data_IF_064682084435
#
_entry.id   IF_064682084435
#
_cell.length_a   1.000
_cell.length_b   1.000
_cell.length_c   1.000
_cell.angle_alpha   90.00
_cell.angle_beta   90.00
_cell.angle_gamma   90.00
#
_symmetry.space_group_name_H-M   'P 1'
#
loop_
_entity.id
_entity.type
_entity.pdbx_description
1 polymer ?
#
# COMPACT_ATOMS: atom_id res chain seq x y z
N UNK A 1 21.29 -8.89 -0.75
CA UNK A 1 21.13 -7.77 -1.11
C UNK A 1 21.68 -7.01 -2.03
N UNK A 2 20.95 -6.48 -3.02
CA UNK A 2 21.32 -5.67 -4.10
C UNK A 2 20.98 -4.02 -3.45
N UNK A 3 22.12 -3.33 -3.97
CA UNK A 3 21.47 -1.47 -3.58
C UNK A 3 20.62 -1.42 -3.81
N UNK A 4 19.79 -0.98 -3.29
CA UNK A 4 18.41 0.10 -4.58
C UNK A 4 19.36 1.33 -4.70
N UNK A 5 19.49 1.86 -5.78
CA UNK A 5 20.16 2.73 -6.57
C UNK A 5 19.27 4.02 -5.99
N UNK A 6 20.35 5.19 -6.25
CA UNK A 6 19.76 6.70 -5.62
C UNK A 6 18.73 7.67 -6.46
N UNK A 7 17.88 8.20 -6.34
CA UNK A 7 16.58 8.72 -6.72
C UNK A 7 17.20 10.04 -7.59
N UNK A 8 18.72 9.31 -8.76
CA UNK A 8 18.85 10.75 -9.43
C UNK A 8 18.79 10.38 -10.96
N UNK A 9 17.39 9.73 -11.03
CA UNK A 9 17.00 8.99 -12.62
C UNK A 9 15.77 9.83 -12.96
N UNK A 10 15.12 10.39 -12.78
CA UNK A 10 13.68 11.21 -13.13
C UNK A 10 14.03 11.79 -14.08
N UNK A 11 14.91 11.94 -14.73
CA UNK A 11 15.01 12.99 -16.03
C UNK A 11 15.01 12.19 -17.46
N UNK A 12 15.52 11.21 -17.35
CA UNK A 12 15.93 10.21 -18.50
C UNK A 12 15.29 8.60 -18.51
N UNK A 13 14.08 8.96 -18.74
CA UNK A 13 13.27 7.43 -19.38
C UNK A 13 12.61 7.69 -19.98
N UNK A 14 12.70 7.35 -21.17
CA UNK A 14 11.63 6.77 -22.34
C UNK A 14 10.88 5.50 -22.24
N UNK A 15 9.78 5.57 -22.03
CA UNK A 15 8.92 4.41 -21.51
C UNK A 15 8.01 3.38 -22.99
N UNK A 16 7.99 2.64 -23.13
CA UNK A 16 7.75 1.59 -24.69
C UNK A 16 6.37 0.77 -23.76
N UNK A 17 4.87 0.89 -24.54
CA UNK A 17 3.94 0.14 -23.90
C UNK A 17 3.63 -1.23 -24.41
N UNK A 18 2.53 -1.70 -23.47
CA UNK A 18 1.83 -3.16 -23.78
C UNK A 18 2.48 -4.26 -23.14
N UNK A 19 0.98 -5.42 -22.87
CA UNK A 19 0.01 -4.99 -22.89
C UNK A 19 -0.31 -5.30 -21.40
N UNK A 20 -1.77 -5.99 -21.08
CA UNK A 20 -2.66 -6.06 -19.94
C UNK A 20 -3.33 -7.53 -19.81
N UNK A 21 -3.37 -8.33 -18.71
CA UNK A 21 -4.40 -9.14 -18.50
C UNK A 21 -4.80 -9.44 -16.95
N UNK A 22 -6.16 -9.17 -16.44
CA UNK A 22 -7.00 -9.75 -15.16
C UNK A 22 -6.33 -10.27 -13.68
N UNK A 23 -6.82 -9.31 -12.85
CA UNK A 23 -8.52 -9.73 -12.49
C UNK A 23 -8.24 -10.86 -11.47
N UNK A 24 -8.96 -11.21 -10.11
CA UNK A 24 -10.18 -10.92 -9.85
C UNK A 24 -10.48 -11.07 -8.02
N UNK A 25 -11.27 -10.02 -7.31
CA UNK A 25 -11.95 -10.29 -6.08
C UNK A 25 -11.42 -10.85 -4.86
N UNK A 26 -11.57 -10.15 -3.40
CA UNK A 26 -12.48 -9.80 -2.89
C UNK A 26 -13.05 -9.94 -1.73
N UNK A 27 -13.43 -9.29 -1.08
CA UNK A 27 -14.59 -9.54 0.39
C UNK A 27 -14.49 -10.18 1.60
N UNK A 28 -15.13 -9.91 2.94
CA UNK A 28 -15.29 -8.60 3.34
C UNK A 28 -16.11 -8.34 5.25
N UNK A 29 -14.85 -7.95 6.16
CA UNK A 29 -15.55 -7.72 7.86
C UNK A 29 -14.98 -5.99 7.84
N UNK A 30 -15.40 -5.43 9.27
CA UNK A 30 -15.11 -4.48 9.20
C UNK A 30 -15.76 -2.97 10.17
N UNK A 31 -15.42 -1.59 10.82
CA UNK A 31 -15.60 -0.71 11.95
C UNK A 31 -16.53 0.45 11.20
N UNK A 32 -17.46 0.84 11.69
CA UNK A 32 -18.79 1.88 11.65
C UNK A 32 -17.96 3.53 11.42
N UNK A 33 -18.37 3.17 9.65
CA UNK A 33 -18.22 4.61 9.78
C UNK A 33 -19.81 5.03 9.12
N UNK A 34 -20.39 6.48 9.90
CA UNK A 34 -21.66 6.32 9.54
C UNK A 34 -21.71 6.76 8.37
N UNK A 35 -21.95 6.54 6.91
CA UNK A 35 -21.69 6.66 5.40
C UNK A 35 -23.22 7.46 4.96
N UNK A 36 -23.03 8.52 5.50
CA UNK A 36 -24.19 9.34 4.67
C UNK A 36 -24.07 8.55 3.04
N UNK A 37 -25.46 8.09 3.44
CA UNK A 37 -26.30 7.14 2.40
C UNK A 37 -27.00 7.88 1.10
N UNK A 38 -26.09 9.00 0.54
CA UNK A 38 -26.02 9.64 -0.81
C UNK A 38 -26.34 8.74 -1.81
N UNK A 39 -27.38 8.78 -2.22
CA UNK A 39 -28.08 7.81 -3.47
C UNK A 39 -27.07 7.28 -4.45
N UNK A 40 -27.48 5.72 -5.02
CA UNK A 40 -26.62 5.61 -5.85
C UNK A 40 -26.50 6.13 -7.24
N UNK A 41 -27.39 7.11 -7.39
CA UNK A 41 -27.51 8.31 -8.48
C UNK A 41 -26.71 9.24 -8.19
N UNK A 42 -26.61 10.20 -7.21
CA UNK A 42 -25.96 11.35 -6.40
C UNK A 42 -24.82 11.36 -6.90
N UNK A 43 -23.85 9.87 -5.88
CA UNK A 43 -22.15 9.82 -5.81
C UNK A 43 -21.80 9.40 -7.32
N UNK A 44 -22.75 8.84 -8.64
CA UNK A 44 -22.57 9.49 -9.90
C UNK A 44 -22.11 10.45 -10.74
N UNK A 45 -23.33 11.47 -10.18
CA UNK A 45 -23.31 13.07 -10.48
C UNK A 45 -22.05 13.74 -10.09
N UNK A 46 -21.78 13.03 -9.07
CA UNK A 46 -20.00 13.99 -8.35
C UNK A 46 -18.83 13.53 -9.22
N UNK A 47 -18.61 12.91 -9.93
CA UNK A 47 -17.78 12.58 -10.83
C UNK A 47 -17.15 13.49 -11.28
N UNK A 48 -15.78 13.21 -12.26
CA UNK A 48 -14.87 14.27 -13.01
C UNK A 48 -13.98 13.16 -13.92
N UNK A 49 -14.18 13.43 -15.18
CA UNK A 49 -13.24 12.50 -16.01
C UNK A 49 -12.16 13.41 -16.41
N UNK A 50 -10.84 12.49 -16.51
CA UNK A 50 -9.80 13.26 -16.14
C UNK A 50 -9.09 12.51 -17.45
N UNK A 51 -7.76 13.09 -17.84
CA UNK A 51 -6.40 12.47 -18.14
C UNK A 51 -5.53 12.52 -16.98
N UNK A 52 -4.64 11.33 -16.88
CA UNK A 52 -3.59 11.48 -15.99
C UNK A 52 -2.60 10.45 -16.52
N UNK A 53 -1.21 10.57 -15.83
CA UNK A 53 -0.03 10.00 -16.70
C UNK A 53 0.20 8.97 -15.62
N UNK A 54 -0.07 7.80 -15.44
CA UNK A 54 0.54 6.68 -14.65
C UNK A 54 1.56 6.10 -14.45
N UNK A 55 2.18 6.45 -13.82
CA UNK A 55 3.80 5.60 -13.24
C UNK A 55 3.39 4.40 -12.22
N UNK A 56 4.18 3.27 -13.07
CA UNK A 56 4.72 1.86 -12.24
C UNK A 56 6.22 1.29 -12.32
N UNK A 57 6.09 0.87 -11.51
CA UNK A 57 7.84 0.48 -11.26
C UNK A 57 7.56 -0.69 -11.78
N UNK A 58 8.62 -1.11 -12.47
CA UNK A 58 9.43 -2.68 -13.05
C UNK A 58 10.33 -2.58 -12.31
N UNK A 59 10.19 -4.60 -12.02
CA UNK A 59 11.38 -4.71 -10.93
C UNK A 59 12.52 -5.34 -11.39
N UNK A 60 12.06 -5.75 -12.32
CA UNK A 60 12.84 -6.66 -13.96
C UNK A 60 13.88 -5.88 -14.29
N UNK A 61 13.81 -4.33 -14.94
CA UNK A 61 14.61 -3.51 -15.62
C UNK A 61 14.67 -1.76 -14.26
N UNK A 62 14.26 -2.57 -13.37
CA UNK A 62 14.57 -1.55 -11.89
C UNK A 62 14.01 0.30 -12.30
N UNK A 63 12.87 0.41 -12.92
CA UNK A 63 12.77 1.55 -13.55
C UNK A 63 11.36 1.93 -13.13
N UNK A 64 10.68 3.06 -13.76
CA UNK A 64 9.84 3.40 -13.45
C UNK A 64 9.17 3.92 -15.67
N UNK A 65 8.23 2.94 -15.95
CA UNK A 65 7.47 2.87 -16.82
C UNK A 65 6.33 3.94 -16.38
N UNK A 66 5.59 4.44 -17.71
CA UNK A 66 4.31 5.44 -17.66
C UNK A 66 3.54 5.49 -18.94
N UNK A 67 2.51 5.58 -19.16
CA UNK A 67 1.38 5.62 -19.58
C UNK A 67 0.45 6.57 -19.33
N UNK A 68 -0.57 7.36 -20.34
CA UNK A 68 -1.44 8.39 -20.40
C UNK A 68 -2.94 7.32 -20.42
N UNK A 69 -3.16 7.92 -19.10
CA UNK A 69 -5.04 6.68 -18.52
C UNK A 69 -6.18 7.76 -18.54
N UNK A 70 -6.43 7.42 -19.27
CA UNK A 70 -8.40 8.02 -19.02
C UNK A 70 -8.86 7.69 -17.32
N UNK A 71 -9.52 8.60 -16.66
CA UNK A 71 -9.60 7.82 -15.36
C UNK A 71 -11.11 8.71 -15.36
N UNK A 72 -12.00 8.44 -14.26
CA UNK A 72 -12.95 8.90 -13.51
C UNK A 72 -12.57 9.25 -11.99
N UNK A 73 -12.48 10.08 -11.64
CA UNK A 73 -12.48 10.56 -9.89
C UNK A 73 -14.04 10.77 -9.26
N UNK A 74 -14.49 10.89 -8.10
CA UNK A 74 -15.04 11.02 -7.66
C UNK A 74 -15.06 12.63 -7.13
N UNK A 75 -15.77 13.64 -7.00
CA UNK A 75 -15.13 15.23 -6.17
C UNK A 75 -14.87 14.62 -4.83
N UNK A 76 -15.64 13.84 -3.79
CA UNK A 76 -15.51 14.09 -2.39
C UNK A 76 -14.61 12.58 -2.15
N UNK A 77 -13.77 12.04 -1.05
CA UNK A 77 -13.57 11.07 -1.07
C UNK A 77 -14.72 10.10 -0.11
N UNK A 78 -14.38 8.68 -0.24
CA UNK A 78 -15.66 8.17 0.75
C UNK A 78 -14.84 7.80 2.15
N UNK A 79 -13.98 7.89 2.38
CA UNK A 79 -13.06 7.22 3.47
C UNK A 79 -11.97 8.49 3.75
N UNK A 80 -11.33 8.51 4.86
CA UNK A 80 -10.18 8.76 5.42
C UNK A 80 -9.24 7.76 6.07
N UNK A 81 -7.59 7.88 6.56
CA UNK A 81 -7.27 7.57 7.51
C UNK A 81 -6.17 8.75 7.99
N UNK A 82 -5.77 8.34 9.06
CA UNK A 82 -4.26 9.66 9.68
C UNK A 82 -4.02 10.56 8.67
N UNK A 83 -3.73 9.85 7.12
CA UNK A 83 -2.52 10.88 6.51
C UNK A 83 -3.25 11.55 5.03
N UNK A 84 -3.91 10.70 4.99
CA UNK A 84 -4.43 10.45 3.55
C UNK A 84 -6.10 10.39 3.43
N UNK A 85 -6.78 10.76 2.28
CA UNK A 85 -8.01 11.03 1.71
C UNK A 85 -7.88 9.55 0.57
N UNK A 86 -9.36 8.64 0.51
CA UNK A 86 -9.39 7.78 0.16
C UNK A 86 -10.61 8.40 -0.93
N UNK A 87 -10.41 8.43 -2.43
CA UNK A 87 -11.56 8.79 -2.98
C UNK A 87 -11.77 7.55 -4.32
N UNK A 88 -13.25 7.33 -4.48
CA UNK A 88 -13.45 6.36 -5.65
C UNK A 88 -12.85 6.89 -7.05
N UNK A 89 -12.46 5.85 -7.45
CA UNK A 89 -11.66 6.14 -9.01
C UNK A 89 -11.90 5.14 -9.81
N UNK A 90 -12.14 5.48 -11.10
CA UNK A 90 -12.28 4.13 -12.35
C UNK A 90 -11.12 4.59 -13.23
N UNK A 91 -11.05 3.24 -13.90
CA UNK A 91 -10.10 3.76 -15.38
C UNK A 91 -11.21 3.21 -16.59
N UNK A 92 -11.02 4.20 -17.65
CA UNK A 92 -11.49 3.95 -18.49
C UNK A 92 -11.07 3.57 -19.78
N UNK A 93 -11.17 2.60 -20.12
CA UNK A 93 -10.15 1.77 -21.40
C UNK A 93 -11.07 1.77 -22.30
N UNK A 94 -9.90 2.09 -23.70
CA UNK A 94 -10.72 2.03 -25.05
C UNK A 94 -11.20 1.30 -25.85
N UNK A 95 -11.81 -0.26 -25.21
CA UNK A 95 -12.44 -1.25 -25.00
C UNK A 95 -13.70 -1.18 -24.27
N UNK A 96 -13.81 -0.13 -23.94
CA UNK A 96 -15.01 -0.29 -22.94
C UNK A 96 -15.12 -0.60 -21.08
N UNK A 97 -13.90 -1.49 -21.53
CA UNK A 97 -14.02 -1.98 -19.65
C UNK A 97 -13.95 -0.91 -18.76
N UNK A 98 -14.00 -0.70 -17.62
CA UNK A 98 -13.86 -0.28 -16.49
C UNK A 98 -14.08 -0.84 -15.39
N UNK A 99 -12.32 -0.93 -15.05
CA UNK A 99 -11.79 -0.94 -13.42
C UNK A 99 -12.30 -0.38 -12.43
N UNK A 100 -12.91 -0.75 -11.20
CA UNK A 100 -12.74 -0.01 -9.67
C UNK A 100 -11.16 0.22 -8.85
N UNK A 101 -11.14 0.84 -8.79
CA UNK A 101 -9.79 1.29 -8.09
C UNK A 101 -10.13 2.51 -6.91
N UNK A 102 -9.63 3.04 -6.10
CA UNK A 102 -9.09 3.86 -4.97
C UNK A 102 -8.41 4.41 -5.40
N UNK A 103 -8.08 5.61 -5.00
CA UNK A 103 -7.03 6.65 -5.57
C UNK A 103 -6.85 7.54 -4.05
N UNK A 104 -5.51 7.41 -3.73
CA UNK A 104 -5.39 8.09 -1.85
C UNK A 104 -4.42 9.35 -2.88
N UNK A 105 -4.85 10.16 -1.83
CA UNK A 105 -3.99 11.56 -1.51
C UNK A 105 -3.88 12.12 -0.43
N UNK A 106 -2.61 12.70 -0.09
CA UNK A 106 -2.12 12.99 1.41
C UNK A 106 -3.09 14.23 1.36
N UNK A 107 -3.44 14.55 2.85
CA UNK A 107 -4.32 15.39 3.37
C UNK A 107 -3.58 16.86 3.37
N UNK A 108 -2.26 17.02 3.83
CA UNK A 108 -1.70 17.77 3.19
C UNK A 108 -0.84 18.14 2.27
N UNK A 109 0.02 18.95 1.88
CA UNK A 109 0.76 19.09 0.52
C UNK A 109 1.78 18.26 0.67
N UNK A 110 2.67 17.69 0.22
CA UNK A 110 3.94 16.79 -0.06
C UNK A 110 4.73 16.86 -1.22
N UNK A 111 5.89 16.63 -0.94
CA UNK A 111 6.91 16.68 -2.17
C UNK A 111 6.45 15.39 -3.07
N UNK A 112 5.97 15.45 -4.38
CA UNK A 112 6.11 14.16 -5.35
C UNK A 112 7.03 12.96 -5.00
N UNK A 113 7.58 12.81 -4.52
CA UNK A 113 8.45 11.67 -4.15
C UNK A 113 8.18 10.77 -3.03
N UNK A 114 7.22 11.30 -1.83
CA UNK A 114 6.41 10.55 -1.20
C UNK A 114 5.25 10.01 -2.02
N UNK A 115 5.05 9.99 -2.88
CA UNK A 115 3.74 9.09 -3.57
C UNK A 115 4.69 8.01 -3.91
N UNK A 116 5.53 8.23 -4.82
CA UNK A 116 6.58 6.88 -5.24
C UNK A 116 7.12 6.05 -4.28
N UNK A 117 8.07 7.08 -3.31
CA UNK A 117 7.90 5.94 -2.04
C UNK A 117 7.19 5.24 -1.14
N UNK A 118 5.70 5.71 -0.99
CA UNK A 118 4.72 4.76 -0.50
C UNK A 118 4.46 3.74 -1.87
N UNK A 119 4.22 3.84 -2.73
CA UNK A 119 4.60 2.42 -3.75
C UNK A 119 6.02 1.52 -3.58
N UNK A 120 6.73 2.11 -3.24
CA UNK A 120 8.39 1.39 -3.17
C UNK A 120 8.14 0.75 -1.76
N UNK A 121 7.35 1.55 -0.88
CA UNK A 121 7.01 0.49 0.40
C UNK A 121 6.11 -0.83 0.42
N UNK A 122 5.17 0.06 -0.34
CA UNK A 122 4.13 -1.62 -0.56
C UNK A 122 4.66 -2.63 -1.35
N UNK A 123 5.57 -2.35 -2.38
CA UNK A 123 6.40 -3.43 -3.20
C UNK A 123 7.27 -4.16 -2.74
N UNK A 124 7.63 -3.73 -1.63
CA UNK A 124 8.95 -4.00 -0.79
C UNK A 124 8.25 -4.92 0.36
N UNK A 125 7.13 -4.33 0.71
CA UNK A 125 6.29 -5.47 1.95
C UNK A 125 6.13 -6.42 1.37
N UNK A 126 5.49 -6.41 -0.24
CA UNK A 126 5.13 -7.95 -1.05
C UNK A 126 6.30 -8.46 -0.97
N UNK A 127 7.49 -8.06 -1.34
CA UNK A 127 8.36 -8.97 -1.82
C UNK A 127 9.05 -10.03 -0.39
N UNK A 128 8.56 -9.05 1.04
CA UNK A 128 8.30 -9.85 2.24
C UNK A 128 7.49 -10.90 2.56
N UNK A 129 6.47 -10.41 1.90
CA UNK A 129 4.88 -11.20 2.01
C UNK A 129 5.40 -12.64 0.97
N UNK A 130 6.11 -12.52 -0.54
CA UNK A 130 6.14 -14.00 -0.86
C UNK A 130 7.32 -14.46 -0.29
N UNK A 131 8.26 -14.27 0.43
CA UNK A 131 9.08 -14.99 1.17
C UNK A 131 8.48 -15.89 2.16
N UNK A 132 7.41 -15.19 2.72
CA UNK A 132 6.90 -15.36 4.04
C UNK A 132 5.86 -16.87 4.17
N UNK A 133 5.21 -16.81 2.47
CA UNK A 133 4.07 -17.38 1.81
C UNK A 133 4.89 -18.60 1.53
N UNK A 134 6.22 -18.80 0.65
CA UNK A 134 7.09 -19.53 0.60
C UNK A 134 7.86 -20.21 2.09
N UNK A 135 7.62 -19.71 3.42
CA UNK A 135 7.92 -20.69 4.51
C UNK A 135 6.55 -21.27 5.78
N UNK A 136 5.36 -20.25 5.22
CA UNK A 136 4.67 -20.82 5.86
C UNK A 136 3.44 -21.38 5.25
N UNK A 137 2.91 -22.49 4.77
CA UNK A 137 2.21 -22.87 3.57
C UNK A 137 0.81 -22.97 4.36
N UNK A 138 -0.13 -22.34 5.39
CA UNK A 138 -1.09 -21.70 5.20
C UNK A 138 -1.07 -20.29 5.22
N UNK A 139 -0.28 -19.68 4.49
CA UNK A 139 -0.02 -18.31 4.40
C UNK A 139 -0.13 -18.08 2.54
N UNK A 140 -0.84 -16.63 2.14
CA UNK A 140 -1.20 -16.44 0.82
C UNK A 140 -1.43 -15.19 0.73
N UNK A 141 -0.50 -14.50 1.74
CA UNK A 141 -0.87 -12.85 1.83
C UNK A 141 -0.29 -12.25 1.00
N UNK A 142 -0.50 -11.04 -0.17
CA UNK A 142 -0.25 -10.31 -1.06
C UNK A 142 -0.03 -8.34 -0.74
N UNK A 143 0.14 -8.54 -0.62
CA UNK A 143 0.18 -6.58 -1.12
C UNK A 143 -0.25 -6.42 -2.35
N UNK A 144 -1.45 -5.29 -3.00
CA UNK A 144 -2.30 -5.31 -3.84
C UNK A 144 -1.20 -4.14 -4.62
N UNK A 145 -1.14 -4.19 -6.29
CA UNK A 145 -0.27 -3.02 -6.61
C UNK A 145 -0.77 -1.93 -6.36
N UNK A 146 0.12 -1.13 -6.59
CA UNK A 146 -0.17 0.37 -6.17
C UNK A 146 0.72 1.36 -7.18
N UNK A 147 -0.11 2.25 -7.84
CA UNK A 147 0.95 3.21 -8.70
C UNK A 147 0.66 4.86 -8.64
N UNK A 148 1.71 5.43 -8.96
CA UNK A 148 1.19 6.93 -9.14
C UNK A 148 0.68 7.44 -10.15
N UNK A 149 -0.32 8.03 -9.84
CA UNK A 149 -1.00 9.20 -11.10
C UNK A 149 -0.99 10.30 -10.90
N UNK A 150 -0.74 11.19 -11.81
CA UNK A 150 -0.43 12.84 -12.02
C UNK A 150 -1.44 13.03 -12.88
N UNK A 151 -2.65 14.09 -12.16
CA UNK A 151 -3.31 14.50 -13.36
C UNK A 151 -2.70 15.37 -14.29
N UNK A 152 -3.49 15.47 -15.27
CA UNK A 152 -2.78 16.41 -16.95
C UNK A 152 -3.51 17.48 -17.09
N UNK A 153 -4.77 17.09 -16.81
CA UNK A 153 -5.89 18.21 -16.75
C UNK A 153 -6.87 18.98 -15.76
N UNK A 154 -7.88 19.45 -16.17
CA UNK A 154 -8.99 20.23 -15.60
C UNK A 154 -8.18 20.97 -13.94
N UNK A 155 -9.13 21.30 -12.74
CA UNK A 155 -8.54 21.89 -11.75
C UNK A 155 -7.29 21.57 -10.55
N UNK A 156 -7.66 20.19 -11.14
CA UNK A 156 -6.71 19.08 -10.34
C UNK A 156 -5.41 18.60 -10.88
N UNK A 157 -5.08 19.66 -12.13
CA UNK A 157 -4.03 19.13 -12.81
C UNK A 157 -2.14 19.43 -11.96
N UNK A 158 -1.49 18.89 -12.34
CA UNK A 158 -0.72 18.54 -10.92
C UNK A 158 -0.76 17.75 -9.90
N UNK A 159 -1.88 17.69 -9.43
CA UNK A 159 -2.10 16.86 -8.46
C UNK A 159 -1.52 15.22 -8.45
N UNK A 160 -1.19 14.66 -7.49
CA UNK A 160 -0.91 13.08 -7.61
C UNK A 160 -1.60 12.31 -6.08
N UNK A 161 -1.62 10.87 -7.02
CA UNK A 161 -2.53 10.19 -6.10
C UNK A 161 -1.63 8.79 -6.14
N UNK A 162 -1.56 8.07 -4.89
CA UNK A 162 -1.54 6.41 -5.00
C UNK A 162 -2.27 5.88 -5.45
N UNK A 163 -2.36 5.05 -6.33
CA UNK A 163 -3.80 4.41 -7.24
C UNK A 163 -3.58 2.94 -6.72
N UNK A 164 -4.95 1.77 -6.21
CA UNK A 164 -4.91 0.63 -6.02
C UNK A 164 -6.58 0.13 -6.89
N UNK A 165 -6.33 -0.85 -6.80
CA UNK A 165 -7.40 -2.19 -7.19
C UNK A 165 -8.24 -1.42 -5.83
N UNK A 166 -9.89 -1.34 -6.12
CA UNK A 166 -10.36 -1.49 -5.36
C UNK A 166 -11.00 -2.85 -4.19
N UNK A 167 -10.53 -3.00 -3.27
CA UNK A 167 -11.48 -4.31 -2.23
C UNK A 167 -12.25 -3.49 -1.81
N UNK A 168 -13.43 -4.28 -2.44
CA UNK A 168 -14.36 -4.87 -2.11
C UNK A 168 -14.43 -5.38 -0.91
N UNK A 169 -14.85 -4.90 0.20
CA UNK A 169 -14.67 -5.72 1.71
C UNK A 169 -14.77 -3.60 2.19
N UNK A 170 -15.71 -4.05 2.69
CA UNK A 170 -15.71 -4.26 4.60
C UNK A 170 -14.17 -4.55 4.93
N UNK A 171 -13.30 -3.89 5.32
CA UNK A 171 -11.97 -3.54 5.63
C UNK A 171 -11.51 -4.31 7.03
N UNK A 172 -10.97 -4.94 7.15
CA UNK A 172 -9.14 -5.03 8.28
C UNK A 172 -8.69 -4.66 8.87
N UNK A 173 -7.99 -3.99 10.30
CA UNK A 173 -6.32 -3.69 10.16
C UNK A 173 -6.58 -4.72 11.30
N UNK A 174 -5.09 -5.39 11.29
CA UNK A 174 -4.67 -6.35 12.40
C UNK A 174 -3.67 -5.97 13.15
N UNK A 175 -2.75 -4.95 12.99
CA UNK A 175 -1.88 -4.49 13.63
C UNK A 175 -1.55 -2.84 13.25
N UNK A 176 -1.18 -2.33 13.92
CA UNK A 176 -0.99 -0.66 13.39
C UNK A 176 0.65 -0.26 13.59
N UNK A 177 1.13 1.16 13.22
CA UNK A 177 2.00 1.38 13.01
C UNK A 177 2.97 2.03 14.62
N UNK A 178 1.95 1.63 15.82
CA UNK A 178 2.41 2.26 17.39
C UNK A 178 2.21 1.27 18.16
N UNK A 179 2.33 -0.06 17.78
CA UNK A 179 2.34 -1.03 18.45
C UNK A 179 0.88 -1.96 19.07
N UNK A 180 -0.39 -0.94 18.62
CA UNK A 180 -1.48 -1.62 18.66
C UNK A 180 -1.53 -3.44 17.79
N UNK A 181 -2.19 -3.78 18.37
CA UNK A 181 -3.13 -5.56 17.70
C UNK A 181 -4.31 -5.50 17.78
N UNK A 182 -4.75 -5.40 16.60
CA UNK A 182 -6.48 -4.73 16.40
C UNK A 182 -6.93 -6.34 16.46
N UNK A 183 -6.27 -7.57 16.01
CA UNK A 183 -6.93 -8.69 15.64
C UNK A 183 -6.23 -9.68 16.59
N UNK A 184 -6.54 -11.02 17.06
CA UNK A 184 -5.77 -12.12 17.28
C UNK A 184 -5.78 -12.84 16.09
N UNK A 185 -5.73 -12.34 14.99
CA UNK A 185 -5.47 -13.42 13.87
C UNK A 185 -3.25 -13.77 13.57
N UNK A 186 -3.09 -14.76 13.88
CA UNK A 186 -1.96 -14.89 14.06
C UNK A 186 -0.50 -14.57 12.78
N UNK A 187 -1.71 -14.80 11.62
CA UNK A 187 -0.47 -14.83 10.53
C UNK A 187 0.15 -13.00 10.28
N UNK A 188 -0.64 -12.09 10.08
CA UNK A 188 -0.17 -10.65 10.70
C UNK A 188 0.96 -10.58 11.62
N UNK A 189 0.95 -10.96 12.47
CA UNK A 189 1.69 -10.36 13.92
C UNK A 189 3.11 -11.47 13.24
N UNK A 190 3.04 -12.98 13.07
CA UNK A 190 3.93 -13.57 12.73
C UNK A 190 4.75 -12.89 11.36
N UNK A 191 3.95 -12.44 10.33
CA UNK A 191 4.71 -11.65 9.22
C UNK A 191 5.41 -10.46 9.74
N UNK A 192 4.38 -9.98 10.30
CA UNK A 192 5.65 -8.25 11.19
C UNK A 192 6.84 -8.95 11.80
N UNK A 193 6.45 -9.96 12.43
CA UNK A 193 8.47 -10.75 13.05
C UNK A 193 8.94 -10.86 12.30
N UNK A 194 8.34 -11.99 11.55
CA UNK A 194 9.44 -12.68 10.37
C UNK A 194 10.13 -11.13 9.61
N UNK A 195 9.71 -10.33 8.91
CA UNK A 195 10.45 -9.17 8.30
C UNK A 195 11.13 -8.30 9.20
N UNK A 196 11.14 -8.42 10.53
CA UNK A 196 12.09 -7.91 11.31
C UNK A 196 13.28 -9.22 11.49
N UNK A 197 13.62 -10.87 11.81
CA UNK A 197 14.33 -11.32 11.76
C UNK A 197 15.27 -11.56 10.34
N UNK A 198 14.49 -11.40 9.39
CA UNK A 198 14.55 -11.92 7.88
C UNK A 198 15.18 -10.40 7.19
N UNK A 199 15.23 -9.25 7.61
CA UNK A 199 15.57 -7.89 7.43
C UNK A 199 17.28 -7.89 8.16
N UNK A 200 17.70 -9.11 8.94
CA UNK A 200 18.79 -8.86 9.76
C UNK A 200 18.36 -8.10 10.86
N UNK A 201 17.45 -7.54 11.16
CA UNK A 201 16.98 -6.90 12.16
C UNK A 201 16.34 -5.29 12.23
N UNK A 202 16.59 -4.82 10.49
CA UNK A 202 17.08 -3.74 10.47
C UNK A 202 15.26 -2.96 9.64
N UNK A 203 14.80 -3.93 9.66
CA UNK A 203 13.28 -3.25 9.18
C UNK A 203 12.26 -4.02 9.47
N UNK A 204 11.20 -3.60 9.90
CA UNK A 204 9.58 -4.16 10.62
C UNK A 204 8.43 -3.66 9.73
N UNK A 205 7.52 -4.48 8.97
CA UNK A 205 6.02 -4.37 8.37
C UNK A 205 5.82 -4.18 9.32
N UNK A 206 4.57 -2.67 9.29
CA UNK A 206 3.31 -2.93 10.23
C UNK A 206 2.27 -2.60 9.56
N UNK A 207 1.04 -2.11 9.94
CA UNK A 207 0.11 -1.31 9.52
C UNK A 207 -0.89 -2.67 9.01
N UNK A 208 -0.70 -3.48 9.12
CA UNK A 208 -0.90 -4.77 8.37
C UNK A 208 -2.84 -4.98 8.50
N UNK A 209 -2.99 -4.56 7.22
CA UNK A 209 -4.24 -4.23 6.79
C UNK A 209 -5.08 -4.63 5.42
N UNK A 210 -6.06 -4.69 5.64
CA UNK A 210 -6.86 -5.20 4.26
C UNK A 210 -8.12 -5.84 4.15
N UNK A 211 -8.01 -7.15 2.73
CA UNK A 211 -9.35 -7.43 3.09
C UNK A 211 -9.18 -8.89 2.48
N UNK A 212 -9.42 -9.95 3.36
CA UNK A 212 -8.80 -11.81 3.22
C UNK A 212 -7.30 -11.39 3.19
N UNK A 213 -6.77 -11.70 2.16
CA UNK A 213 -5.49 -11.97 1.71
C UNK A 213 -5.07 -10.97 1.01
N UNK A 214 -5.43 -9.87 0.33
CA UNK A 214 -5.17 -9.08 -0.65
C UNK A 214 -4.74 -7.59 0.96
N UNK A 215 -3.94 -7.41 1.11
CA UNK A 215 -3.21 -6.18 2.09
C UNK A 215 -3.31 -4.74 1.00
N UNK A 216 -3.04 -4.38 1.53
CA UNK A 216 -2.68 -2.43 1.38
C UNK A 216 -2.06 -1.74 2.32
N UNK A 217 -1.26 -0.71 1.79
CA UNK A 217 -1.09 1.08 3.30
C UNK A 217 -0.14 -0.02 3.92
N UNK A 218 1.01 -0.54 3.74
CA UNK A 218 1.66 -0.99 4.89
C UNK A 218 2.76 0.06 5.49
N UNK A 219 3.26 0.31 6.64
CA UNK A 219 3.87 0.97 7.13
C UNK A 219 5.60 0.42 7.32
N UNK A 220 6.57 0.63 6.94
CA UNK A 220 7.67 0.04 7.63
C UNK A 220 9.04 0.89 7.98
N UNK A 221 9.09 0.58 9.35
CA UNK A 221 10.13 0.54 10.36
C UNK A 221 11.24 0.93 10.40
N UNK A 222 12.18 1.32 9.58
CA UNK A 222 13.53 1.10 10.07
C UNK A 222 14.51 1.51 11.35
N UNK A 223 15.58 0.56 11.21
CA UNK A 223 16.23 0.87 12.32
C UNK A 223 17.43 1.90 11.80
N UNK A 224 17.53 2.29 10.56
CA UNK A 224 18.36 3.32 9.67
C UNK A 224 17.98 4.88 9.67
N UNK A 225 18.40 5.48 10.59
CA UNK A 225 17.86 7.17 9.90
C UNK A 225 18.19 7.60 8.86
N UNK A 226 17.98 6.92 7.81
CA UNK A 226 18.06 7.32 6.44
C UNK A 226 17.00 8.66 5.90
N UNK A 227 16.90 9.58 6.38
CA UNK A 227 15.73 10.41 6.21
C UNK A 227 14.97 10.46 4.72
N UNK A 228 13.75 10.91 5.15
CA UNK A 228 12.26 10.58 3.64
C UNK A 228 12.20 9.10 3.45
N UNK A 229 13.20 8.09 3.86
CA UNK A 229 12.69 6.66 3.18
C UNK A 229 11.58 6.09 4.43
N UNK A 230 11.03 5.52 3.53
CA UNK A 230 9.56 4.72 4.36
C UNK A 230 8.87 6.01 4.41
N UNK A 231 8.48 7.03 4.37
CA UNK A 231 7.48 8.13 4.71
C UNK A 231 7.58 8.11 6.46
N UNK A 232 5.95 9.46 6.10
CA UNK A 232 6.06 10.05 7.62
C UNK A 232 6.25 9.41 8.53
N UNK A 233 5.23 7.55 8.83
CA UNK A 233 4.87 6.96 9.72
C UNK A 233 6.06 6.24 10.08
N UNK A 234 7.16 6.33 9.65
CA UNK A 234 8.63 5.23 9.69
C UNK A 234 9.03 6.29 11.01
N UNK A 235 8.40 5.70 12.42
CA UNK A 235 8.86 5.76 13.56
C UNK A 235 10.32 5.22 14.04
N UNK A 236 11.18 4.92 13.23
CA UNK A 236 12.16 3.93 13.39
C UNK A 236 12.20 2.95 14.25
N UNK A 237 13.40 3.01 15.37
CA UNK A 237 13.86 1.73 16.48
C UNK A 237 12.28 1.91 17.43
N UNK A 238 11.66 3.54 17.64
CA UNK A 238 11.07 3.78 17.98
C UNK A 238 9.66 2.66 17.99
N UNK A 239 9.38 2.78 16.89
CA UNK A 239 8.04 1.97 15.87
C UNK A 239 8.59 0.24 15.82
N UNK A 240 9.92 -0.16 16.22
CA UNK A 240 9.86 -1.38 16.44
C UNK A 240 9.84 -1.68 17.75
N UNK A 241 10.26 -0.72 18.53
CA UNK A 241 10.52 -1.11 20.14
C UNK A 241 8.90 -1.52 20.25
N UNK A 242 7.99 -0.62 19.68
CA UNK A 242 6.48 -0.84 20.56
C UNK A 242 5.35 -1.72 19.67
N UNK A 243 6.13 -2.27 19.14
CA UNK A 243 5.77 -3.56 18.12
C UNK A 243 6.04 -4.97 18.99
N UNK A 244 7.42 -4.85 19.33
CA UNK A 244 7.36 -6.28 20.43
C UNK A 244 7.23 -5.62 22.10
N UNK A 245 6.70 -4.68 22.37
CA UNK A 245 6.19 -4.33 23.87
C UNK A 245 4.97 -4.84 23.85
N UNK A 246 4.29 -5.76 22.62
CA UNK A 246 2.85 -5.86 22.39
C UNK A 246 2.36 -7.41 22.16
N UNK A 247 3.65 -7.71 21.00
CA UNK A 247 3.60 -8.73 20.06
C UNK A 247 4.15 -9.83 21.24
N UNK A 248 3.26 -11.07 20.60
CA UNK A 248 3.52 -12.35 21.58
C UNK A 248 4.03 -13.10 20.54
N UNK A 249 4.54 -13.79 20.48
CA UNK A 249 5.63 -15.44 19.77
C UNK A 249 4.36 -16.00 19.58
N UNK A 250 3.74 -16.17 18.40
CA UNK A 250 2.55 -17.36 18.49
C UNK A 250 3.18 -18.54 17.30
N UNK A 251 2.52 -19.69 17.47
CA UNK A 251 3.08 -21.06 16.93
C UNK A 251 3.78 -20.71 15.11
N UNK A 252 3.48 -19.65 14.24
CA UNK A 252 4.27 -19.52 13.10
C UNK A 252 5.37 -18.97 13.55
N UNK A 253 5.16 -18.04 14.41
CA UNK A 253 6.62 -16.97 14.79
C UNK A 253 7.73 -18.93 15.47
N UNK A 254 7.25 -19.32 16.18
CA UNK A 254 7.88 -20.87 16.80
C UNK A 254 8.06 -21.77 15.71
N UNK A 255 7.43 -21.99 14.63
CA UNK A 255 7.66 -22.68 13.37
C UNK A 255 9.23 -22.43 12.74
N UNK A 256 8.60 -21.16 12.31
CA UNK A 256 10.11 -20.45 11.63
C UNK A 256 11.08 -19.88 12.39
N UNK A 257 11.38 -20.79 13.71
CA UNK A 257 12.22 -20.23 14.61
C UNK A 257 12.70 -18.58 14.84
N UNK A 258 11.96 -17.84 14.65
CA UNK A 258 11.69 -16.19 14.83
C UNK A 258 12.22 -16.00 16.28
N UNK A 259 13.35 -15.25 16.69
CA UNK A 259 13.42 -15.21 17.83
C UNK A 259 12.86 -13.57 18.47
N UNK A 260 12.00 -13.85 19.80
CA UNK A 260 11.90 -12.38 20.30
C UNK A 260 13.24 -11.14 20.26
N UNK A 261 13.35 -10.42 20.43
CA UNK A 261 14.27 -9.42 21.28
C UNK A 261 13.77 -9.48 22.58
N UNK A 262 13.35 -9.38 23.15
CA UNK A 262 13.42 -9.32 24.81
C UNK A 262 12.91 -11.06 25.22
N UNK A 263 12.94 -12.21 24.79
CA UNK A 263 13.36 -13.53 24.73
C UNK A 263 14.92 -13.44 24.90
N UNK A 264 15.49 -13.94 26.40
CA UNK A 264 17.12 -14.54 26.75
C UNK A 264 17.04 -15.66 26.27
#
# INVERSE_FOLDING_TARGET
MRRIKSLEAFDKADATERPRGSENLRRQHSYPFESLELDGAERKSSWKELKALRFAFDKEDDCWVKDEMHIRIARRPFAEGSFRYCYDMQILHPDGRIEDMVAKRCKKEVDPSDYFNAVMNQLLANDFAQEFNSKVASSNMKFVPVYVYKILDGESKNKYFCVEPKLNGHYVKHNDNNGHVDTFCLLPQAFSHFTYEKSNRTMLVCDIQGVQQFLTDPQIHCASKQEGFFGRGNSGTTGISKFFETHVCNQICKNLGLKHPHEN
#
